data_IF_667716322469
#
_entry.id   IF_667716322469
#
_cell.length_a   1.000
_cell.length_b   1.000
_cell.length_c   1.000
_cell.angle_alpha   90.00
_cell.angle_beta   90.00
_cell.angle_gamma   90.00
#
_symmetry.space_group_name_H-M   'P 1'
#
loop_
_entity.id
_entity.type
_entity.pdbx_description
1 polymer ?
#
# COMPACT_ATOMS: atom_id res chain seq x y z
N UNK A 1 17.70 24.33 1.95
CA UNK A 1 16.87 23.45 1.11
C UNK A 1 15.77 24.27 0.76
N UNK A 2 15.81 24.78 -0.56
CA UNK A 2 14.60 25.20 -1.33
C UNK A 2 14.29 24.33 -1.79
N UNK A 3 12.57 24.65 -2.07
CA UNK A 3 11.61 23.59 -2.81
C UNK A 3 11.94 23.32 -4.21
N UNK A 4 12.88 24.03 -5.06
CA UNK A 4 13.73 22.98 -6.26
C UNK A 4 14.56 22.87 -5.43
N UNK A 5 15.24 22.57 -5.01
CA UNK A 5 16.56 21.85 -4.32
C UNK A 5 15.98 20.12 -4.17
N UNK A 6 14.67 20.07 -3.43
CA UNK A 6 14.10 18.80 -2.92
C UNK A 6 13.25 18.45 -4.34
N UNK A 7 13.00 18.71 -5.17
CA UNK A 7 12.54 18.65 -6.74
C UNK A 7 13.82 17.99 -7.63
N UNK A 8 14.88 19.05 -7.18
CA UNK A 8 16.11 18.54 -8.07
C UNK A 8 16.75 17.19 -7.33
N UNK A 9 16.71 16.73 -6.23
CA UNK A 9 17.12 15.57 -5.47
C UNK A 9 16.10 14.56 -5.93
N UNK A 10 14.56 14.85 -6.03
CA UNK A 10 13.68 13.85 -5.82
C UNK A 10 13.70 13.43 -7.65
N UNK A 11 14.04 13.96 -8.40
CA UNK A 11 14.17 13.90 -9.93
C UNK A 11 15.22 12.97 -10.36
N UNK A 12 16.13 13.51 -9.47
CA UNK A 12 17.91 12.39 -9.80
C UNK A 12 17.61 10.97 -9.17
N UNK A 13 16.94 11.14 -8.09
CA UNK A 13 16.80 9.90 -7.29
C UNK A 13 16.14 8.91 -8.01
N UNK A 14 14.77 9.34 -8.73
CA UNK A 14 13.95 8.92 -9.41
C UNK A 14 14.51 8.34 -10.69
N UNK A 15 15.78 9.16 -11.19
CA UNK A 15 16.37 8.78 -11.90
C UNK A 15 17.12 7.59 -12.22
N UNK A 16 17.78 7.29 -11.37
CA UNK A 16 18.53 6.71 -10.83
C UNK A 16 17.75 5.09 -10.77
N UNK A 17 16.92 5.09 -10.14
CA UNK A 17 15.98 4.02 -9.82
C UNK A 17 15.17 3.23 -10.94
N UNK A 18 15.60 4.33 -12.41
CA UNK A 18 14.72 3.89 -13.82
C UNK A 18 12.98 4.47 -13.36
N UNK A 19 12.45 5.13 -12.28
CA UNK A 19 11.29 5.12 -12.17
C UNK A 19 10.68 6.71 -13.06
N UNK A 20 11.60 6.95 -13.76
CA UNK A 20 11.43 8.28 -14.62
C UNK A 20 10.12 8.39 -15.79
N UNK A 21 9.55 9.00 -16.16
CA UNK A 21 8.58 9.27 -17.33
C UNK A 21 10.15 9.61 -18.90
N UNK A 22 9.27 9.35 -19.96
CA UNK A 22 11.04 9.93 -21.03
C UNK A 22 11.47 10.99 -20.86
N UNK A 23 9.95 12.30 -20.59
CA UNK A 23 10.38 13.63 -20.40
C UNK A 23 10.84 13.68 -19.33
N UNK A 24 10.92 13.72 -17.91
CA UNK A 24 11.55 13.15 -16.78
C UNK A 24 13.02 13.02 -17.17
N UNK A 25 13.36 11.97 -17.93
CA UNK A 25 14.52 11.51 -18.13
C UNK A 25 15.52 12.19 -18.84
N UNK A 26 14.78 13.04 -19.81
CA UNK A 26 15.25 14.04 -20.60
C UNK A 26 15.80 15.78 -19.96
N UNK A 27 14.73 15.61 -18.78
CA UNK A 27 14.82 16.90 -17.74
C UNK A 27 16.44 16.05 -16.77
N UNK A 28 16.70 15.23 -16.19
CA UNK A 28 17.53 14.78 -15.66
C UNK A 28 18.82 14.86 -16.12
N UNK A 29 18.84 14.55 -17.62
CA UNK A 29 19.80 14.21 -18.62
C UNK A 29 20.37 15.60 -18.76
N UNK A 30 19.37 16.94 -19.09
CA UNK A 30 19.81 18.30 -18.84
C UNK A 30 20.23 18.64 -17.57
N UNK A 31 19.64 18.82 -16.41
CA UNK A 31 20.46 19.09 -15.54
C UNK A 31 21.99 17.90 -15.38
N UNK A 32 21.89 16.70 -15.94
CA UNK A 32 23.22 16.54 -15.59
C UNK A 32 24.06 16.91 -16.57
N UNK A 33 24.23 18.00 -17.35
CA UNK A 33 25.29 18.89 -18.32
C UNK A 33 26.20 19.55 -16.82
N UNK A 34 25.53 19.95 -15.79
CA UNK A 34 26.13 20.91 -14.52
C UNK A 34 27.05 19.54 -14.08
N UNK A 35 27.87 20.31 -13.77
CA UNK A 35 29.18 19.64 -12.77
C UNK A 35 28.33 19.04 -11.51
N UNK A 36 27.85 20.32 -10.93
CA UNK A 36 27.22 20.27 -9.64
C UNK A 36 26.04 19.19 -9.57
N UNK A 37 25.01 18.84 -10.45
CA UNK A 37 24.27 17.62 -10.61
C UNK A 37 24.75 17.06 -10.79
N UNK A 38 26.00 16.60 -11.43
CA UNK A 38 26.46 15.13 -11.44
C UNK A 38 26.87 14.78 -10.07
N UNK A 39 27.73 15.81 -9.49
CA UNK A 39 28.26 15.22 -8.14
C UNK A 39 26.93 14.99 -6.97
N UNK A 40 25.72 15.57 -6.87
CA UNK A 40 24.22 15.04 -6.43
C UNK A 40 24.32 13.77 -6.82
N UNK A 41 24.48 13.38 -7.97
CA UNK A 41 23.87 12.41 -8.40
C UNK A 41 25.15 10.83 -7.92
N UNK A 42 26.37 11.24 -8.27
CA UNK A 42 27.00 10.30 -7.44
C UNK A 42 26.68 10.16 -6.07
N UNK A 43 26.80 11.47 -5.59
CA UNK A 43 26.57 10.67 -4.09
C UNK A 43 25.27 9.89 -4.02
N UNK A 44 24.31 10.30 -4.33
CA UNK A 44 22.86 9.09 -4.25
C UNK A 44 23.09 8.26 -4.83
N UNK A 45 24.13 7.50 -5.54
CA UNK A 45 24.40 6.75 -6.18
C UNK A 45 25.28 5.73 -4.85
N UNK A 46 26.42 6.45 -4.41
CA UNK A 46 27.09 6.41 -3.39
C UNK A 46 26.79 5.77 -2.15
N UNK A 47 25.40 6.49 -1.45
CA UNK A 47 24.92 6.40 -0.37
C UNK A 47 23.47 4.75 -0.38
N UNK A 48 23.35 4.46 -2.02
CA UNK A 48 22.73 3.15 -2.44
C UNK A 48 23.79 2.05 -2.34
N UNK A 49 24.46 2.29 -2.86
CA UNK A 49 25.71 1.27 -2.75
C UNK A 49 25.59 1.02 -1.45
N UNK A 50 26.23 1.48 -0.53
CA UNK A 50 26.49 1.51 1.21
C UNK A 50 24.96 0.70 1.70
N UNK A 51 23.89 1.16 1.13
CA UNK A 51 23.12 0.20 1.82
C UNK A 51 22.68 -1.28 0.89
N UNK A 52 23.34 -1.40 -0.03
CA UNK A 52 23.64 -2.89 -0.86
C UNK A 52 24.79 -3.67 -0.32
N UNK A 53 25.66 -3.09 0.11
CA UNK A 53 26.60 -3.82 0.80
C UNK A 53 26.42 -4.16 2.20
N UNK A 54 25.11 -3.98 2.69
CA UNK A 54 24.68 -4.39 4.15
C UNK A 54 24.83 -5.53 4.18
N UNK A 55 25.41 -6.41 5.31
CA UNK A 55 24.85 -8.06 5.25
C UNK A 55 24.11 -8.31 5.10
N UNK A 56 23.78 -9.51 4.19
CA UNK A 56 22.10 -10.42 3.76
C UNK A 56 22.24 -11.75 5.18
N UNK A 57 21.14 -11.27 5.35
CA UNK A 57 20.91 -11.95 6.59
C UNK A 57 19.73 -12.91 5.76
N UNK A 58 20.28 -14.44 5.95
CA UNK A 58 19.54 -15.40 5.73
C UNK A 58 18.58 -15.95 6.75
N UNK A 59 17.67 -15.75 6.40
CA UNK A 59 16.49 -16.46 7.26
C UNK A 59 16.73 -18.19 7.51
N UNK A 60 16.27 -18.14 8.78
CA UNK A 60 16.60 -20.16 9.12
C UNK A 60 15.06 -20.90 8.49
N UNK A 61 16.23 -21.90 8.02
CA UNK A 61 14.73 -23.09 7.11
C UNK A 61 13.42 -23.25 7.48
N UNK A 62 13.42 -23.18 8.90
CA UNK A 62 12.20 -23.11 9.51
C UNK A 62 11.45 -22.03 10.11
N UNK A 63 12.05 -21.03 9.49
CA UNK A 63 11.51 -19.82 9.50
C UNK A 63 9.88 -19.23 9.23
N UNK A 64 9.48 -20.05 8.09
CA UNK A 64 8.12 -20.06 7.99
C UNK A 64 7.06 -20.85 8.65
N UNK A 65 7.64 -22.08 9.15
CA UNK A 65 6.94 -22.90 10.04
C UNK A 65 6.31 -22.04 11.32
N UNK A 66 7.34 -21.67 11.85
CA UNK A 66 7.54 -20.60 13.04
C UNK A 66 6.62 -19.54 12.99
N UNK A 67 6.68 -18.76 11.68
CA UNK A 67 5.20 -18.23 11.46
C UNK A 67 4.32 -17.90 11.47
N UNK A 68 4.00 -19.30 10.43
CA UNK A 68 3.05 -20.20 10.35
C UNK A 68 2.30 -20.41 11.91
N UNK A 69 3.04 -21.17 12.58
CA UNK A 69 2.44 -21.17 14.11
C UNK A 69 2.22 -19.91 14.96
N UNK A 70 3.12 -19.18 15.11
CA UNK A 70 2.79 -17.75 15.85
C UNK A 70 1.44 -17.44 15.14
N UNK A 71 1.18 -17.36 14.16
CA UNK A 71 -0.37 -16.65 13.65
C UNK A 71 -1.93 -17.79 13.97
N UNK A 72 -0.94 -19.10 14.24
CA UNK A 72 -2.29 -19.96 14.27
C UNK A 72 -2.33 -19.76 15.69
N UNK A 73 -1.53 -19.49 16.87
CA UNK A 73 -1.88 -19.41 17.97
C UNK A 73 -2.46 -17.81 18.54
N UNK A 74 -2.37 -16.87 17.60
CA UNK A 74 -3.01 -14.93 17.97
C UNK A 74 -3.91 -15.45 17.02
N UNK A 75 -4.43 -16.53 15.98
CA UNK A 75 -5.89 -16.50 15.48
C UNK A 75 -6.56 -17.24 16.55
N UNK A 76 -5.97 -17.76 17.07
CA UNK A 76 -6.75 -19.08 18.05
C UNK A 76 -7.27 -18.03 19.69
N UNK A 77 -6.12 -17.46 19.97
CA UNK A 77 -6.61 -16.74 20.93
C UNK A 77 -7.47 -15.32 20.34
N UNK A 78 -7.27 -15.01 19.74
CA UNK A 78 -8.62 -14.04 19.07
C UNK A 78 -10.05 -14.50 18.85
N UNK A 79 -10.04 -15.78 18.29
CA UNK A 79 -11.09 -16.62 18.31
C UNK A 79 -11.60 -16.71 19.52
N UNK A 80 -10.72 -17.31 20.12
CA UNK A 80 -11.27 -17.51 22.34
C UNK A 80 -11.81 -16.47 22.74
N UNK A 81 -10.92 -15.36 22.42
CA UNK A 81 -11.14 -13.76 23.40
C UNK A 81 -13.08 -13.84 22.21
N UNK A 82 -13.33 -13.87 21.27
CA UNK A 82 -14.33 -13.20 20.90
C UNK A 82 -15.49 -14.21 21.01
N UNK A 83 -15.78 -15.75 21.32
CA UNK A 83 -16.30 -16.28 21.82
C UNK A 83 -16.83 -16.20 23.10
N UNK A 84 -15.25 -16.01 24.00
CA UNK A 84 -16.09 -15.42 25.85
C UNK A 84 -16.82 -14.11 25.37
N UNK A 85 -16.06 -13.12 24.78
CA UNK A 85 -17.23 -11.86 24.73
C UNK A 85 -18.49 -11.61 24.24
N UNK A 86 -19.14 -12.96 23.17
CA UNK A 86 -20.38 -12.74 23.15
C UNK A 86 -21.07 -13.73 24.19
N UNK A 87 -22.04 -12.36 24.39
CA UNK A 87 -23.54 -12.40 25.43
C UNK A 87 -24.19 -13.26 24.90
N UNK A 88 -24.61 -14.33 25.56
CA UNK A 88 -25.48 -15.26 25.04
C UNK A 88 -26.50 -14.89 25.20
N UNK A 89 -27.41 -14.40 23.61
CA UNK A 89 -28.45 -13.68 23.04
C UNK A 89 -29.30 -15.24 23.35
N UNK A 90 -29.67 -15.61 24.39
CA UNK A 90 -30.99 -16.59 24.87
C UNK A 90 -32.10 -16.05 23.70
N UNK A 91 -32.44 -17.16 22.83
CA UNK A 91 -33.55 -17.01 21.75
C UNK A 91 -34.83 -17.04 22.77
N UNK A 92 -34.97 -15.61 22.82
CA UNK A 92 -36.37 -15.71 23.82
C UNK A 92 -37.06 -15.69 22.67
N UNK A 93 -38.28 -16.01 21.69
CA UNK A 93 -39.59 -16.15 21.70
C UNK A 93 -39.94 -14.79 21.57
N UNK A 94 -39.61 -14.20 19.89
CA UNK A 94 -40.92 -12.98 19.57
C UNK A 94 -42.23 -13.79 18.91
N UNK A 95 -43.38 -14.14 19.40
CA UNK A 95 -44.45 -14.36 19.06
C UNK A 95 -45.44 -13.42 18.06
N UNK A 96 -45.81 -14.10 16.71
CA UNK A 96 -47.09 -13.60 15.99
C UNK A 96 -47.44 -12.09 16.04
N UNK A 97 -47.75 -12.27 14.38
CA UNK A 97 -48.69 -10.98 14.30
C UNK A 97 -47.95 -9.90 13.46
N UNK A 98 -47.55 -9.38 11.90
CA UNK A 98 -47.43 -8.68 10.80
C UNK A 98 -47.36 -9.57 9.85
N UNK A 99 -48.02 -10.37 8.86
CA UNK A 99 -48.77 -10.09 8.17
C UNK A 99 -47.87 -9.41 7.34
N UNK A 100 -47.54 -9.61 5.77
CA UNK A 100 -48.26 -10.13 5.22
C UNK A 100 -49.14 -8.91 4.19
N UNK A 101 -48.10 -7.86 3.60
CA UNK A 101 -49.01 -6.72 2.19
C UNK A 101 -47.79 -5.89 2.25
N UNK A 102 -47.05 -6.30 1.45
CA UNK A 102 -46.20 -5.15 0.52
C UNK A 102 -45.14 -5.22 -0.19
N UNK A 103 -44.48 -6.37 -1.03
CA UNK A 103 -45.04 -5.59 -2.59
C UNK A 103 -43.83 -4.89 -2.80
N UNK A 104 -42.80 -4.78 -3.69
CA UNK A 104 -42.46 -5.77 -5.06
C UNK A 104 -41.45 -5.19 -5.69
N UNK A 105 -40.95 -6.34 -6.50
CA UNK A 105 -40.10 -6.43 -7.54
C UNK A 105 -39.70 -5.17 -7.76
N UNK A 106 -38.22 -5.26 -8.00
CA UNK A 106 -37.69 -5.85 -9.46
C UNK A 106 -37.43 -5.04 -10.50
N UNK A 107 -36.52 -4.38 -10.52
CA UNK A 107 -35.62 -4.41 -11.85
C UNK A 107 -34.33 -3.40 -12.17
N UNK A 108 -33.96 -3.94 -12.71
CA UNK A 108 -32.19 -3.73 -13.22
C UNK A 108 -31.89 -2.63 -14.26
N UNK A 109 -30.60 -1.98 -13.93
CA UNK A 109 -29.66 -1.03 -14.78
C UNK A 109 -29.98 0.38 -15.13
N UNK A 110 -29.48 0.77 -14.91
CA UNK A 110 -28.40 1.98 -15.77
C UNK A 110 -27.71 3.30 -15.34
N UNK A 111 -26.40 3.60 -15.58
CA UNK A 111 -25.49 4.97 -15.14
C UNK A 111 -24.42 5.12 -14.22
N UNK A 112 -23.22 4.99 -15.06
CA UNK A 112 -22.51 5.45 -15.70
C UNK A 112 -22.17 7.03 -15.79
N UNK A 113 -21.96 7.47 -14.97
CA UNK A 113 -21.57 9.12 -15.40
C UNK A 113 -21.78 9.16 -13.71
N UNK A 114 -20.36 9.70 -12.83
CA UNK A 114 -19.33 11.03 -13.38
C UNK A 114 -18.20 10.87 -12.52
N UNK A 115 -17.27 10.95 -13.62
CA UNK A 115 -16.51 12.00 -14.21
C UNK A 115 -15.08 11.88 -13.20
N UNK A 116 -14.25 11.33 -13.60
CA UNK A 116 -13.50 12.08 -14.81
C UNK A 116 -13.39 13.25 -14.49
N UNK A 117 -13.15 14.16 -13.83
CA UNK A 117 -12.59 15.85 -13.82
C UNK A 117 -11.70 15.69 -12.85
N UNK A 118 -10.58 15.47 -13.42
CA UNK A 118 -9.14 16.64 -12.65
C UNK A 118 -8.26 16.18 -13.81
N UNK A 119 -8.09 16.98 -14.97
CA UNK A 119 -7.37 16.81 -16.12
C UNK A 119 -7.55 18.08 -17.00
N UNK A 120 -7.07 19.18 -16.16
CA UNK A 120 -6.68 20.46 -17.39
C UNK A 120 -6.26 21.48 -16.58
#
# INVERSE_FOLDING_TARGET
MTPRDEFIDELLSAYLDGATSPDETARAERLLQSAEHRETLEQLRSQGQSLRNLPSFKLPSDFYQRVIAAGEVELGDRRRSRVAAQPAVSAAASNGKARWQAALIGLSSLAAAVALAFLA
#
